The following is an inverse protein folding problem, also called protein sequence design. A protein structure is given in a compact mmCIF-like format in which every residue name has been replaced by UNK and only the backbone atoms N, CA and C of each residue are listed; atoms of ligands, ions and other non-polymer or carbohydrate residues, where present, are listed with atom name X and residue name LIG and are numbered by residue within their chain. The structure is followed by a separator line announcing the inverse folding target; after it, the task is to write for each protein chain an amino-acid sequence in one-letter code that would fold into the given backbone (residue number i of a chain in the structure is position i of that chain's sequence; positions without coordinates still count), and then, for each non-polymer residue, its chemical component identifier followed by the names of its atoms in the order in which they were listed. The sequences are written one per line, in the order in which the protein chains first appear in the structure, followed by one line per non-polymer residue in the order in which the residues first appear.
data_IF_822636278692
#
_entry.id   IF_822636278692
#
_cell.length_a   1.000
_cell.length_b   1.000
_cell.length_c   1.000
_cell.angle_alpha   90.00
_cell.angle_beta   90.00
_cell.angle_gamma   90.00
#
_symmetry.space_group_name_H-M   'P 1'
#
loop_
_entity.id
_entity.type
_entity.pdbx_description
1 polymer ?
#
# COMPACT_ATOMS: atom_id res chain seq x y z
N UNK A 1 74.23 -61.28 50.58
CA UNK A 1 72.94 -60.32 50.86
C UNK A 1 73.83 -59.18 49.97
N UNK A 2 72.76 -59.02 48.99
CA UNK A 2 72.64 -57.58 47.92
C UNK A 2 71.67 -56.80 48.82
N UNK A 3 71.82 -55.55 48.88
CA UNK A 3 70.51 -54.73 49.37
C UNK A 3 70.68 -53.58 48.17
N UNK A 4 69.32 -53.11 47.44
CA UNK A 4 69.27 -52.14 46.64
C UNK A 4 69.63 -51.02 46.62
N UNK A 5 70.29 -50.35 45.39
CA UNK A 5 70.03 -48.85 44.93
C UNK A 5 68.43 -48.29 44.89
N UNK A 6 67.75 -47.57 45.94
CA UNK A 6 66.77 -46.99 45.53
C UNK A 6 66.80 -45.33 45.03
N UNK A 7 66.47 -44.68 43.97
CA UNK A 7 66.66 -43.36 43.47
C UNK A 7 65.14 -43.09 44.03
N UNK A 8 65.09 -41.88 45.17
CA UNK A 8 64.17 -40.86 44.80
C UNK A 8 63.79 -40.33 44.00
N UNK A 9 62.26 -40.30 43.14
CA UNK A 9 62.09 -39.11 42.39
C UNK A 9 61.39 -38.23 43.20
N UNK A 10 61.41 -37.19 43.87
CA UNK A 10 60.52 -36.45 44.30
C UNK A 10 59.53 -35.37 43.41
N UNK A 11 57.93 -36.05 43.45
CA UNK A 11 57.60 -35.01 42.45
C UNK A 11 56.94 -33.62 42.56
N UNK A 12 56.97 -33.27 41.96
CA UNK A 12 56.56 -31.56 41.75
C UNK A 12 55.07 -31.36 41.52
N UNK A 13 54.06 -31.94 42.63
CA UNK A 13 52.87 -31.85 42.72
C UNK A 13 51.98 -30.81 43.35
N UNK A 14 52.43 -29.54 43.25
CA UNK A 14 52.00 -28.53 44.15
C UNK A 14 51.22 -27.01 43.49
N UNK A 15 51.93 -26.86 41.93
CA UNK A 15 51.54 -25.91 41.27
C UNK A 15 50.86 -25.76 40.30
N UNK A 16 50.14 -26.67 39.65
CA UNK A 16 49.47 -27.29 38.86
C UNK A 16 47.79 -27.44 39.27
N UNK A 17 47.59 -27.22 40.45
CA UNK A 17 45.78 -27.27 40.86
C UNK A 17 45.09 -25.69 41.32
N UNK A 18 45.96 -24.58 41.79
CA UNK A 18 46.03 -23.33 41.65
C UNK A 18 46.03 -22.63 40.04
N UNK A 19 46.97 -22.87 39.87
CA UNK A 19 46.85 -22.53 38.02
C UNK A 19 45.40 -22.87 37.42
N UNK A 20 45.10 -24.13 37.19
CA UNK A 20 43.76 -24.76 36.84
C UNK A 20 42.44 -24.18 37.54
N UNK A 21 42.27 -24.01 38.52
CA UNK A 21 41.26 -23.30 39.56
C UNK A 21 41.02 -21.78 38.97
N UNK A 22 42.26 -20.92 38.94
CA UNK A 22 42.34 -20.07 38.25
C UNK A 22 41.79 -19.61 37.29
N UNK A 23 42.19 -20.59 36.50
CA UNK A 23 41.58 -20.40 35.11
C UNK A 23 40.27 -20.37 35.06
N UNK A 24 39.86 -21.70 35.39
CA UNK A 24 38.42 -21.91 35.72
C UNK A 24 37.17 -20.58 35.78
N UNK A 25 37.90 -20.32 37.16
CA UNK A 25 37.42 -18.71 38.06
C UNK A 25 37.05 -17.57 36.97
N UNK A 26 38.34 -17.28 36.20
CA UNK A 26 38.35 -16.37 34.91
C UNK A 26 37.62 -16.86 34.10
N UNK A 27 37.69 -17.93 33.31
CA UNK A 27 36.25 -18.51 32.14
C UNK A 27 35.17 -18.21 32.80
N UNK A 28 34.75 -18.53 34.11
CA UNK A 28 33.46 -17.98 34.76
C UNK A 28 32.79 -16.98 34.18
N UNK A 29 33.66 -16.28 35.15
CA UNK A 29 33.20 -14.56 34.73
C UNK A 29 33.80 -13.98 34.03
N UNK A 30 34.66 -14.12 32.46
CA UNK A 30 34.28 -14.09 31.13
C UNK A 30 33.31 -14.74 30.32
N UNK A 31 32.46 -16.00 30.62
CA UNK A 31 31.34 -16.35 30.54
C UNK A 31 30.13 -15.26 31.28
N UNK A 32 30.08 -14.88 32.80
CA UNK A 32 29.12 -13.85 32.77
C UNK A 32 29.48 -12.91 31.96
N UNK A 33 30.36 -12.25 32.13
CA UNK A 33 30.62 -11.02 31.21
C UNK A 33 29.97 -11.44 29.91
N UNK A 34 30.25 -12.38 29.13
CA UNK A 34 29.49 -12.49 27.44
C UNK A 34 28.27 -12.43 28.00
N UNK A 35 27.39 -13.53 28.44
CA UNK A 35 26.23 -13.52 28.78
C UNK A 35 25.61 -12.39 29.26
N UNK A 36 26.15 -11.50 30.49
CA UNK A 36 25.28 -10.41 30.64
C UNK A 36 25.39 -9.09 29.53
N UNK A 37 26.83 -9.43 28.61
CA UNK A 37 26.78 -8.51 27.78
C UNK A 37 25.64 -8.51 26.45
N UNK A 38 25.62 -9.85 26.17
CA UNK A 38 25.03 -10.53 25.23
C UNK A 38 23.25 -10.62 25.65
N UNK A 39 23.01 -10.81 26.81
CA UNK A 39 22.07 -10.44 27.25
C UNK A 39 20.97 -9.20 27.05
N UNK A 40 22.23 -8.19 27.58
CA UNK A 40 21.87 -6.77 27.71
C UNK A 40 21.70 -6.01 26.21
N UNK A 41 22.52 -7.02 25.03
CA UNK A 41 22.42 -6.22 23.92
C UNK A 41 21.04 -6.60 22.90
N UNK A 42 20.43 -7.93 23.27
CA UNK A 42 19.37 -8.61 22.97
C UNK A 42 18.04 -8.12 24.01
N UNK A 43 18.12 -7.31 24.83
CA UNK A 43 17.46 -6.74 25.40
C UNK A 43 17.24 -4.80 25.62
N UNK A 44 17.37 -5.01 24.33
CA UNK A 44 16.80 -3.03 24.18
C UNK A 44 15.39 -3.21 24.39
N UNK A 45 15.10 -2.18 25.70
CA UNK A 45 13.44 -2.34 26.29
C UNK A 45 12.87 -2.06 25.02
N UNK A 46 12.08 -2.68 25.10
CA UNK A 46 10.41 -2.18 23.95
C UNK A 46 10.12 -1.30 24.45
N UNK A 47 9.79 -0.33 26.10
CA UNK A 47 9.38 0.61 26.47
C UNK A 47 10.16 1.82 25.80
N UNK A 48 10.69 2.07 25.57
CA UNK A 48 11.46 3.64 24.74
C UNK A 48 11.03 3.58 23.17
N UNK A 49 10.36 2.32 22.37
CA UNK A 49 10.05 2.67 21.32
C UNK A 49 8.23 3.38 21.14
N UNK A 50 8.20 4.22 20.77
CA UNK A 50 7.30 4.53 20.07
C UNK A 50 6.46 3.80 19.16
N UNK A 51 7.08 3.70 18.61
CA UNK A 51 6.41 2.14 17.21
C UNK A 51 7.36 1.50 16.94
N UNK A 52 7.04 0.29 16.91
CA UNK A 52 8.01 -1.19 16.67
C UNK A 52 6.81 -2.21 16.38
N UNK A 53 7.26 -3.26 15.57
CA UNK A 53 7.01 -4.68 15.38
C UNK A 53 7.55 -5.49 16.22
N UNK A 54 6.73 -6.59 16.88
CA UNK A 54 6.79 -7.98 17.62
C UNK A 54 6.65 -8.56 16.72
N UNK A 55 7.71 -9.86 16.03
CA UNK A 55 7.87 -10.54 15.61
C UNK A 55 7.68 -11.82 16.09
N UNK A 56 6.48 -12.33 16.16
CA UNK A 56 6.02 -13.79 17.57
C UNK A 56 6.21 -14.97 16.76
N UNK A 57 5.26 -16.04 17.11
CA UNK A 57 5.56 -17.75 16.71
C UNK A 57 4.53 -17.64 15.42
N UNK A 58 3.12 -16.46 15.75
CA UNK A 58 2.13 -17.16 14.63
C UNK A 58 2.00 -16.00 14.19
N UNK A 59 2.11 -14.59 14.57
CA UNK A 59 1.93 -13.42 13.95
C UNK A 59 2.96 -12.25 14.57
N UNK A 60 2.89 -11.04 13.09
CA UNK A 60 3.38 -9.89 13.63
C UNK A 60 2.50 -9.12 14.55
N UNK A 61 2.80 -8.62 15.63
CA UNK A 61 2.08 -7.21 16.54
C UNK A 61 3.06 -6.06 16.08
N UNK A 62 2.25 -5.30 15.34
CA UNK A 62 2.75 -4.31 15.20
C UNK A 62 2.34 -2.78 16.58
N UNK A 63 3.00 -2.51 16.78
CA UNK A 63 2.68 -1.68 18.03
C UNK A 63 2.80 0.38 17.95
N UNK A 64 1.53 0.91 18.19
CA UNK A 64 1.51 2.39 18.30
C UNK A 64 1.48 2.71 19.43
N UNK A 65 2.85 3.39 20.05
CA UNK A 65 2.55 4.10 21.31
C UNK A 65 1.97 3.52 22.48
N UNK A 66 1.11 3.57 23.65
CA UNK A 66 0.14 3.46 24.24
C UNK A 66 -1.08 3.28 23.81
N UNK A 67 -1.05 3.19 22.46
CA UNK A 67 -2.79 3.64 22.18
C UNK A 67 -3.17 2.24 21.59
N UNK A 68 -2.10 1.71 20.36
CA UNK A 68 -3.12 0.76 19.64
C UNK A 68 -1.93 -0.54 19.13
N UNK A 69 -2.32 -1.17 19.32
CA UNK A 69 -1.53 -2.89 19.04
C UNK A 69 -2.15 -3.51 18.04
N UNK A 70 -1.85 -3.97 16.67
CA UNK A 70 -2.70 -4.15 15.40
C UNK A 70 -1.65 -5.62 15.35
N UNK A 71 -2.39 -7.09 15.35
CA UNK A 71 -1.64 -8.30 14.87
C UNK A 71 -2.17 -8.90 13.99
N UNK A 72 -1.29 -9.22 13.01
CA UNK A 72 -1.37 -9.67 11.56
C UNK A 72 -0.53 -11.37 11.88
N UNK A 73 -1.53 -12.06 11.34
CA UNK A 73 -1.77 -13.81 11.31
C UNK A 73 -0.72 -13.91 10.19
N UNK A 74 0.12 -14.81 10.24
CA UNK A 74 1.29 -15.46 9.31
C UNK A 74 0.98 -16.33 8.45
N UNK A 75 -0.16 -16.52 8.51
CA UNK A 75 -1.64 -17.54 7.34
C UNK A 75 -2.20 -16.40 6.17
N UNK A 76 -1.57 -14.89 6.17
CA UNK A 76 -2.04 -14.09 5.59
C UNK A 76 -1.40 -13.86 4.38
N UNK A 77 -1.62 -13.65 3.21
CA UNK A 77 -0.87 -13.46 1.96
C UNK A 77 -0.66 -11.75 1.94
N UNK A 78 0.47 -11.56 0.86
CA UNK A 78 0.81 -10.16 1.11
C UNK A 78 1.11 -10.28 -0.30
N UNK A 79 1.06 -11.35 -1.43
CA UNK A 79 0.65 -11.44 -2.86
C UNK A 79 0.27 -12.59 -2.98
N UNK A 80 -0.21 -13.32 -4.84
CA UNK A 80 -0.66 -14.32 -4.91
C UNK A 80 -0.33 -15.45 -4.01
N UNK A 81 1.38 -15.45 -3.94
CA UNK A 81 2.07 -16.73 -3.86
C UNK A 81 2.84 -16.63 -2.48
N UNK A 82 3.00 -15.29 -2.01
CA UNK A 82 3.53 -15.41 -0.94
C UNK A 82 2.61 -14.66 0.53
N UNK A 83 2.75 -16.00 1.78
CA UNK A 83 2.65 -15.38 3.01
C UNK A 83 3.70 -14.57 3.51
N UNK A 84 2.96 -13.98 4.93
CA UNK A 84 3.83 -13.57 5.80
C UNK A 84 4.79 -14.74 6.33
N UNK A 85 4.34 -15.86 6.67
CA UNK A 85 4.82 -16.94 6.90
C UNK A 85 6.22 -17.25 5.88
N UNK A 86 6.38 -17.13 4.65
CA UNK A 86 7.33 -17.78 4.10
C UNK A 86 8.13 -16.15 4.43
N UNK A 87 8.03 -15.12 4.47
CA UNK A 87 8.78 -14.13 4.65
C UNK A 87 9.79 -14.44 6.11
N UNK A 88 8.81 -14.42 6.94
CA UNK A 88 9.29 -14.65 8.16
C UNK A 88 10.65 -15.70 8.44
N UNK A 89 10.20 -17.00 7.84
CA UNK A 89 11.17 -18.44 7.91
C UNK A 89 12.16 -17.98 6.77
N UNK A 90 12.11 -17.19 6.07
CA UNK A 90 13.62 -16.50 5.23
C UNK A 90 14.67 -16.21 6.29
N UNK A 91 14.12 -15.60 7.44
CA UNK A 91 14.72 -14.87 8.65
C UNK A 91 15.38 -13.35 8.19
N UNK A 92 15.04 -13.05 7.27
CA UNK A 92 15.34 -11.24 6.72
C UNK A 92 14.40 -10.70 7.11
N UNK A 93 14.20 -10.26 8.41
CA UNK A 93 13.44 -9.47 9.23
C UNK A 93 13.31 -8.18 8.94
N UNK A 94 14.58 -7.69 8.14
CA UNK A 94 14.17 -6.15 7.69
C UNK A 94 13.37 -6.48 6.19
N UNK A 95 13.27 -7.19 5.39
CA UNK A 95 12.43 -7.62 4.65
C UNK A 95 10.66 -7.69 4.97
N UNK A 96 10.89 -8.44 5.96
CA UNK A 96 9.67 -8.83 6.45
C UNK A 96 8.73 -7.29 7.01
N UNK A 97 9.75 -6.64 7.60
CA UNK A 97 9.45 -5.35 8.09
C UNK A 97 9.01 -4.40 6.93
N UNK A 98 10.06 -4.11 5.75
CA UNK A 98 9.78 -3.54 4.88
C UNK A 98 7.99 -3.49 4.03
N UNK A 99 8.24 -5.27 3.88
CA UNK A 99 6.75 -5.60 3.35
C UNK A 99 5.81 -5.08 4.02
N UNK A 100 5.53 -5.24 5.16
CA UNK A 100 4.24 -5.49 5.98
C UNK A 100 3.68 -3.88 6.20
N UNK A 101 4.95 -3.36 6.41
CA UNK A 101 4.94 -1.71 6.31
C UNK A 101 4.61 -1.06 4.52
N UNK A 102 3.80 -1.72 3.39
CA UNK A 102 3.41 -1.17 2.99
C UNK A 102 1.54 -1.79 2.71
N UNK A 103 1.52 -1.84 3.47
CA UNK A 103 0.06 -2.01 4.39
C UNK A 103 -0.71 -1.30 5.71
N UNK A 104 0.50 -1.09 6.26
CA UNK A 104 0.50 -0.10 7.74
C UNK A 104 0.11 1.25 7.03
N UNK A 105 -1.14 1.87 8.66
CA UNK A 105 -1.64 3.11 8.16
C UNK A 105 -0.17 4.37 8.59
N UNK A 106 0.85 3.80 9.34
CA UNK A 106 2.07 4.41 9.78
C UNK A 106 3.35 3.69 9.76
N UNK A 107 4.27 3.33 9.02
CA UNK A 107 5.40 2.69 9.01
C UNK A 107 6.32 2.70 10.46
N UNK A 108 6.62 1.07 10.67
CA UNK A 108 7.65 0.78 12.05
C UNK A 108 8.86 0.47 11.34
N UNK A 109 10.02 1.11 11.47
CA UNK A 109 11.60 1.07 11.47
C UNK A 109 12.33 -0.14 12.54
N UNK A 110 11.76 -0.43 13.95
CA UNK A 110 11.94 -0.92 15.21
C UNK A 110 11.50 -2.37 14.85
N UNK A 111 11.76 -3.57 14.94
CA UNK A 111 11.56 -4.77 15.52
C UNK A 111 12.37 -6.00 16.62
N UNK A 112 11.58 -6.02 17.17
CA UNK A 112 11.65 -7.77 18.15
C UNK A 112 11.26 -8.54 17.76
N UNK A 113 12.35 -9.92 17.69
CA UNK A 113 11.94 -11.28 17.57
C UNK A 113 11.79 -12.06 18.76
N UNK A 114 10.44 -12.42 19.32
CA UNK A 114 10.32 -12.87 20.38
C UNK A 114 10.03 -14.68 20.41
N UNK A 115 10.53 -15.54 20.66
CA UNK A 115 10.81 -17.15 20.28
C UNK A 115 9.85 -17.43 21.38
N UNK A 116 9.39 -16.93 22.92
CA UNK A 116 8.10 -17.29 23.75
C UNK A 116 7.14 -16.79 23.50
N UNK A 117 5.54 -17.37 24.23
CA UNK A 117 4.63 -16.89 24.33
C UNK A 117 3.93 -15.17 25.07
N UNK A 118 3.05 -14.93 25.09
CA UNK A 118 2.49 -13.70 25.43
C UNK A 118 3.43 -12.70 25.73
N UNK A 119 3.80 -11.60 25.08
CA UNK A 119 4.36 -10.52 25.44
C UNK A 119 2.91 -9.57 25.95
N UNK A 120 3.16 -9.22 27.40
CA UNK A 120 2.40 -8.19 27.73
C UNK A 120 2.39 -7.19 27.23
N UNK A 121 1.26 -6.32 26.11
CA UNK A 121 1.30 -5.20 25.78
C UNK A 121 0.56 -4.36 26.65
N UNK A 122 1.51 -3.14 27.09
CA UNK A 122 0.98 -2.26 27.96
C UNK A 122 -0.11 -1.22 26.55
N UNK A 123 -0.94 -1.35 26.25
CA UNK A 123 -1.99 -0.89 25.14
C UNK A 123 -3.23 -0.44 25.35
N UNK A 124 -3.43 1.04 25.55
CA UNK A 124 -5.38 1.03 25.39
C UNK A 124 -5.80 -0.39 24.29
N UNK A 125 -5.77 -0.09 22.89
CA UNK A 125 -6.52 -1.27 22.71
C UNK A 125 -5.19 -1.92 21.40
N UNK A 126 -6.09 -3.92 21.69
CA UNK A 126 -5.53 -4.35 20.88
C UNK A 126 -6.24 -5.22 19.80
N UNK A 127 -6.38 -5.44 18.63
CA UNK A 127 -7.18 -5.74 17.41
C UNK A 127 -6.20 -6.70 16.68
N UNK A 128 -7.19 -7.42 16.07
CA UNK A 128 -6.61 -8.18 14.98
C UNK A 128 -6.25 -7.39 13.82
N UNK A 129 -6.19 -6.99 12.45
CA UNK A 129 -5.37 -6.82 11.16
C UNK A 129 -6.96 -7.10 10.80
N UNK A 130 -7.86 -6.28 9.72
CA UNK A 130 -8.87 -6.44 9.71
C UNK A 130 -8.58 -7.16 7.99
N UNK A 131 -9.01 -8.18 7.46
CA UNK A 131 -8.81 -9.28 6.47
C UNK A 131 -10.33 -9.48 5.67
N UNK A 132 -9.88 -9.39 4.33
CA UNK A 132 -10.51 -10.15 3.70
C UNK A 132 -9.76 -11.58 2.83
N UNK A 133 -11.23 -12.37 2.32
CA UNK A 133 -10.69 -13.84 1.68
C UNK A 133 -11.11 -13.73 0.26
N UNK A 134 -10.00 -14.12 -0.83
CA UNK A 134 -10.22 -14.25 -2.26
C UNK A 134 -9.93 -15.31 -2.68
N UNK A 135 -10.51 -16.49 -2.85
CA UNK A 135 -10.21 -17.86 -3.35
C UNK A 135 -9.54 -18.66 -2.26
N UNK A 136 -10.18 -18.42 -1.44
CA UNK A 136 -9.81 -19.46 -0.02
C UNK A 136 -8.10 -18.99 0.62
N UNK A 137 -7.89 -17.61 0.30
CA UNK A 137 -6.48 -17.06 0.72
C UNK A 137 -7.14 -15.89 1.91
N UNK A 138 -6.51 -15.67 2.66
CA UNK A 138 -6.23 -14.31 3.12
C UNK A 138 -5.88 -13.20 3.21
N UNK A 139 -5.98 -11.82 2.75
CA UNK A 139 -5.40 -10.71 3.00
C UNK A 139 -5.71 -9.68 3.36
N UNK A 140 -4.65 -9.02 3.75
CA UNK A 140 -4.70 -7.40 4.19
C UNK A 140 -5.87 -6.46 4.04
N UNK A 141 -6.96 -6.06 5.01
CA UNK A 141 -8.11 -5.37 4.55
C UNK A 141 -7.40 -4.13 4.38
N UNK A 142 -6.92 -3.65 3.46
CA UNK A 142 -5.73 -2.12 4.10
C UNK A 142 -6.86 -1.11 4.48
N UNK A 143 -8.02 -0.97 4.10
CA UNK A 143 -9.42 0.41 4.17
C UNK A 143 -9.64 0.39 5.74
N UNK A 144 -9.70 -1.37 5.64
CA UNK A 144 -10.71 -1.43 7.82
C UNK A 144 -9.20 -1.51 8.82
N UNK A 145 -8.29 -1.50 8.11
CA UNK A 145 -6.65 -1.11 8.35
C UNK A 145 -7.06 0.63 8.84
N UNK A 146 -6.92 0.82 8.01
CA UNK A 146 -6.90 2.57 8.16
C UNK A 146 -8.22 2.83 9.10
N UNK A 147 -9.34 2.54 8.74
CA UNK A 147 -10.55 2.60 9.59
C UNK A 147 -10.43 2.72 11.19
N UNK A 148 -10.09 1.32 11.68
CA UNK A 148 -9.30 0.85 12.76
C UNK A 148 -8.34 1.60 13.04
N UNK A 149 -7.38 1.98 12.40
CA UNK A 149 -6.12 3.11 13.04
C UNK A 149 -6.76 4.17 13.41
N UNK A 150 -7.61 5.27 12.54
CA UNK A 150 -8.16 6.56 12.58
C UNK A 150 -8.80 6.44 14.21
N UNK A 151 -10.17 5.32 14.32
CA UNK A 151 -10.60 5.18 15.40
C UNK A 151 -10.10 4.98 16.79
N UNK A 152 -9.02 4.02 16.63
CA UNK A 152 -8.38 3.30 18.51
C UNK A 152 -6.92 4.47 18.45
N UNK A 153 -6.62 5.04 17.72
CA UNK A 153 -4.99 5.81 17.55
C UNK A 153 -5.88 7.45 18.01
N UNK A 154 -6.06 8.06 17.23
CA UNK A 154 -6.54 9.54 17.45
C UNK A 154 -5.96 10.37 16.42
N UNK A 155 -5.72 9.88 15.16
CA UNK A 155 -5.26 10.97 14.38
C UNK A 155 -6.00 11.00 13.10
N UNK A 156 -6.21 12.11 12.58
CA UNK A 156 -6.18 12.38 11.00
C UNK A 156 -5.81 11.65 10.77
N UNK A 157 -6.34 11.09 9.38
CA UNK A 157 -5.50 9.99 8.19
C UNK A 157 -4.51 11.34 7.66
N UNK A 158 -3.21 11.14 8.12
CA UNK A 158 -2.12 12.23 7.36
C UNK A 158 -1.76 11.33 5.90
N UNK A 159 -2.46 11.85 5.04
CA UNK A 159 -2.19 12.12 3.62
C UNK A 159 -1.36 10.82 2.60
N UNK A 160 -2.82 10.74 1.62
CA UNK A 160 -2.26 10.13 0.47
C UNK A 160 -1.09 8.37 0.36
N UNK A 161 -0.13 8.38 1.78
CA UNK A 161 0.73 7.94 1.67
C UNK A 161 0.77 6.34 1.48
N UNK A 162 -0.16 5.61 1.18
CA UNK A 162 -0.74 4.32 1.58
C UNK A 162 -1.64 3.77 0.59
N UNK A 163 -1.85 4.97 -0.15
CA UNK A 163 -2.73 4.11 -1.30
C UNK A 163 -2.09 3.37 -2.11
N UNK A 164 -2.34 2.56 -2.66
CA UNK A 164 -1.60 1.07 -3.45
C UNK A 164 -2.66 1.48 -4.69
N UNK A 165 -2.18 1.73 -5.66
CA UNK A 165 -3.06 1.69 -7.27
C UNK A 165 -2.14 0.78 -8.41
N UNK A 166 -2.93 -0.32 -8.60
CA UNK A 166 -2.32 -1.12 -9.69
C UNK A 166 -2.84 -0.18 -10.92
N UNK A 167 -1.36 -0.42 -11.46
CA UNK A 167 -1.85 0.05 -12.78
C UNK A 167 -1.03 -0.99 -14.07
N UNK A 168 -2.28 -0.90 -14.51
CA UNK A 168 -2.26 -2.51 -15.79
C UNK A 168 -2.09 -1.24 -17.43
N UNK A 169 -1.34 -1.81 -17.95
CA UNK A 169 -1.11 -1.25 -19.59
C UNK A 169 -2.29 -2.00 -20.36
N UNK A 170 -3.28 -1.60 -20.92
CA UNK A 170 -3.68 -1.99 -21.98
C UNK A 170 -3.59 -1.12 -23.39
N UNK A 171 -3.01 -0.42 -23.37
CA UNK A 171 -2.68 0.76 -24.74
C UNK A 171 -1.15 -0.04 -25.48
N UNK A 172 -0.52 -0.67 -25.12
CA UNK A 172 0.35 -1.99 -25.69
C UNK A 172 1.92 -1.12 -26.11
N UNK A 173 2.05 -0.13 -25.27
CA UNK A 173 3.30 0.78 -25.25
C UNK A 173 4.37 0.51 -23.80
N UNK A 174 5.00 0.27 -24.42
CA UNK A 174 6.22 -0.69 -23.37
C UNK A 174 6.38 0.08 -22.55
N UNK A 175 6.38 -0.18 -21.21
CA UNK A 175 7.02 0.27 -19.86
C UNK A 175 6.05 1.69 -19.17
N UNK A 176 4.72 1.68 -20.35
CA UNK A 176 4.11 3.16 -20.25
C UNK A 176 3.49 3.13 -18.71
N UNK A 177 2.63 1.90 -18.10
CA UNK A 177 2.06 1.88 -16.81
C UNK A 177 2.97 2.13 -15.52
N UNK A 178 4.38 1.70 -15.89
CA UNK A 178 5.58 1.68 -15.10
C UNK A 178 6.09 3.10 -14.86
N UNK A 179 5.92 3.96 -16.34
CA UNK A 179 6.09 6.01 -16.21
C UNK A 179 5.13 6.41 -15.87
N UNK A 180 3.89 6.04 -15.80
CA UNK A 180 3.02 6.60 -14.86
C UNK A 180 2.56 6.31 -13.59
N UNK A 181 2.69 4.85 -13.36
CA UNK A 181 2.91 5.37 -11.25
C UNK A 181 4.47 6.07 -11.46
N UNK A 182 5.38 5.82 -11.56
CA UNK A 182 6.50 6.84 -10.91
C UNK A 182 6.19 7.94 -10.68
N UNK A 183 4.99 8.93 -11.87
CA UNK A 183 4.65 10.03 -12.18
C UNK A 183 3.73 10.03 -10.66
N UNK A 184 2.40 9.05 -10.38
CA UNK A 184 1.66 9.22 -9.00
C UNK A 184 2.47 9.15 -8.01
N UNK A 185 3.58 8.33 -8.11
CA UNK A 185 4.20 8.33 -7.06
C UNK A 185 4.90 9.57 -6.42
N UNK A 186 5.46 9.98 -7.11
CA UNK A 186 6.64 11.46 -7.12
C UNK A 186 5.49 12.26 -6.69
N UNK A 187 4.16 12.21 -7.48
CA UNK A 187 3.20 13.45 -7.07
C UNK A 187 2.71 13.39 -5.51
N UNK A 188 2.08 12.14 -5.44
CA UNK A 188 0.88 11.85 -4.92
C UNK A 188 1.49 10.81 -3.31
N UNK A 189 2.50 10.48 -3.15
CA UNK A 189 3.50 10.03 -2.78
C UNK A 189 2.93 8.58 -2.43
N UNK A 190 1.99 7.82 -3.09
CA UNK A 190 1.59 6.53 -3.21
C UNK A 190 2.64 5.61 -3.54
N UNK A 191 2.21 4.37 -3.19
CA UNK A 191 2.48 2.69 -3.60
C UNK A 191 2.08 2.49 -5.16
N UNK A 192 2.34 1.78 -6.01
CA UNK A 192 1.83 1.81 -7.29
C UNK A 192 2.86 0.11 -7.77
N UNK A 193 1.72 -0.45 -8.33
CA UNK A 193 2.02 -1.82 -8.88
C UNK A 193 2.19 -1.58 -10.67
N UNK A 194 3.23 -2.35 -11.13
CA UNK A 194 3.10 -2.16 -12.96
C UNK A 194 2.93 -2.94 -13.67
N UNK A 195 1.94 -3.68 -14.52
CA UNK A 195 1.89 -4.73 -15.15
C UNK A 195 1.00 -4.63 -16.49
N UNK A 196 1.40 -5.67 -17.63
CA UNK A 196 0.59 -5.69 -18.61
C UNK A 196 -0.72 -5.83 -18.60
N UNK A 197 -1.93 -5.46 -19.10
CA UNK A 197 -3.09 -6.24 -18.79
C UNK A 197 -3.20 -7.14 -20.41
N UNK A 198 -3.91 -8.48 -19.71
CA UNK A 198 -3.70 -9.09 -21.00
C UNK A 198 -4.64 -8.86 -21.80
N UNK A 199 -5.42 -7.82 -22.45
CA UNK A 199 -6.12 -7.66 -23.35
C UNK A 199 -5.79 -5.60 -23.62
N UNK A 200 -5.40 -5.70 -25.07
CA UNK A 200 -5.66 -4.24 -25.09
C UNK A 200 -7.11 -3.52 -25.28
N UNK A 201 -7.69 -2.39 -25.00
CA UNK A 201 -8.83 -1.83 -24.60
C UNK A 201 -8.20 -0.20 -25.15
N UNK A 202 -9.73 0.45 -25.63
CA UNK A 202 -9.45 1.93 -26.31
C UNK A 202 -9.83 2.76 -25.13
N UNK A 203 -10.88 2.15 -24.43
CA UNK A 203 -11.13 2.95 -22.96
C UNK A 203 -10.17 2.61 -22.07
N UNK A 204 -9.63 4.03 -21.02
CA UNK A 204 -9.22 3.28 -19.75
C UNK A 204 -10.20 2.81 -18.81
N UNK A 205 -10.22 2.00 -17.97
CA UNK A 205 -11.20 1.66 -17.24
C UNK A 205 -10.04 1.78 -15.49
N UNK A 206 -11.71 1.89 -14.54
CA UNK A 206 -11.54 2.00 -13.09
C UNK A 206 -11.93 1.07 -12.48
N UNK A 207 -11.09 0.71 -11.98
CA UNK A 207 -11.97 -0.62 -10.35
C UNK A 207 -11.56 0.14 -9.33
N UNK A 208 -12.69 0.57 -8.59
CA UNK A 208 -12.63 1.22 -7.20
C UNK A 208 -12.46 0.47 -5.93
N UNK A 209 -11.96 -0.13 -5.39
CA UNK A 209 -11.85 -1.06 -4.25
C UNK A 209 -12.35 -0.23 -3.10
N UNK A 210 -11.23 0.39 -2.56
CA UNK A 210 -11.58 1.55 -1.28
C UNK A 210 -10.81 2.56 -1.49
N UNK A 211 -10.94 4.10 -2.11
CA UNK A 211 -10.35 4.90 -1.93
C UNK A 211 -11.43 6.08 -1.76
N UNK A 212 -11.11 7.51 -0.94
CA UNK A 212 -11.54 8.21 -1.33
C UNK A 212 -12.53 9.28 -2.47
N UNK A 213 -12.92 9.70 -3.07
CA UNK A 213 -12.96 10.30 -4.23
C UNK A 213 -12.29 11.13 -4.36
N UNK A 214 -11.90 12.43 -3.44
CA UNK A 214 -10.93 13.11 -3.00
C UNK A 214 -9.49 12.39 -4.15
N UNK A 215 -9.45 11.53 -3.19
CA UNK A 215 -8.11 11.01 -3.50
C UNK A 215 -8.07 10.79 -4.91
N UNK A 216 -8.80 9.61 -5.06
CA UNK A 216 -9.24 9.05 -6.53
C UNK A 216 -9.41 10.30 -7.95
N UNK A 217 -9.78 11.62 -7.48
CA UNK A 217 -9.55 12.58 -8.56
C UNK A 217 -8.24 13.38 -8.42
N UNK A 218 -7.82 13.45 -7.70
CA UNK A 218 -6.28 13.61 -7.65
C UNK A 218 -5.15 12.53 -8.67
N UNK A 219 -5.14 10.97 -8.58
CA UNK A 219 -4.68 10.27 -9.01
C UNK A 219 -4.85 10.65 -10.62
N UNK A 220 -6.66 10.54 -10.70
CA UNK A 220 -6.57 10.90 -12.36
C UNK A 220 -6.40 12.27 -13.16
N UNK A 221 -6.66 13.29 -11.88
CA UNK A 221 -6.01 14.52 -12.62
C UNK A 221 -4.45 14.00 -13.05
N UNK A 222 -3.46 13.67 -12.49
CA UNK A 222 -2.60 13.38 -12.26
C UNK A 222 -2.16 12.02 -14.09
N UNK A 223 -2.97 11.70 -14.83
CA UNK A 223 -3.14 10.30 -15.63
C UNK A 223 -3.47 10.99 -16.95
N UNK A 224 -2.86 11.04 -18.26
CA UNK A 224 -3.27 11.41 -19.07
C UNK A 224 -4.30 11.36 -19.89
N UNK A 225 -4.75 9.97 -19.65
CA UNK A 225 -6.23 9.19 -19.93
C UNK A 225 -7.58 10.40 -19.68
N UNK A 226 -8.01 10.32 -20.82
CA UNK A 226 -8.99 11.66 -21.09
C UNK A 226 -10.49 10.78 -20.92
N UNK A 227 -10.23 9.28 -21.33
CA UNK A 227 -11.95 8.79 -21.66
C UNK A 227 -11.45 6.90 -20.23
N UNK A 228 -12.49 7.21 -19.35
CA UNK A 228 -12.23 6.50 -18.12
C UNK A 228 -13.78 5.84 -18.29
N UNK A 229 -13.71 4.57 -18.00
CA UNK A 229 -14.88 4.08 -17.82
C UNK A 229 -14.84 3.32 -16.26
N UNK A 230 -15.84 3.16 -15.46
CA UNK A 230 -15.93 2.75 -14.09
C UNK A 230 -16.35 1.02 -14.62
N UNK A 231 -15.33 0.57 -14.64
CA UNK A 231 -15.71 -1.41 -14.46
C UNK A 231 -16.53 -1.73 -13.02
N UNK A 232 -17.69 -2.21 -12.72
CA UNK A 232 -18.10 -3.45 -11.90
C UNK A 232 -17.08 -4.56 -11.61
N UNK A 233 -17.14 -5.35 -13.06
CA UNK A 233 -16.37 -6.60 -13.00
C UNK A 233 -15.58 -6.74 -11.29
N UNK A 234 -15.91 -7.78 -11.07
CA UNK A 234 -15.03 -8.40 -9.60
C UNK A 234 -13.65 -9.30 -10.14
N UNK A 235 -13.37 -10.14 -11.39
CA UNK A 235 -12.57 -10.63 -11.93
C UNK A 235 -11.03 -10.39 -11.82
N UNK A 236 -10.51 -9.17 -11.44
CA UNK A 236 -9.85 -8.49 -10.70
C UNK A 236 -9.08 -8.67 -9.39
N UNK A 237 -8.51 -9.89 -8.87
CA UNK A 237 -8.31 -10.21 -7.52
C UNK A 237 -6.83 -9.53 -7.25
N UNK A 238 -7.09 -8.30 -6.70
CA UNK A 238 -6.22 -7.28 -6.10
C UNK A 238 -6.05 -6.42 -4.79
N UNK A 239 -5.37 -6.08 -4.22
CA UNK A 239 -5.17 -5.48 -2.76
C UNK A 239 -5.13 -3.69 -3.30
N UNK A 240 -5.00 -3.90 -4.32
CA UNK A 240 -4.74 -2.16 -4.40
C UNK A 240 -6.04 -1.63 -3.58
N UNK A 241 -5.99 -0.25 -3.23
CA UNK A 241 -6.87 0.55 -3.39
C UNK A 241 -7.64 1.21 -4.32
N UNK A 242 -6.99 1.15 -5.68
CA UNK A 242 -7.57 1.11 -7.60
C UNK A 242 -6.64 0.43 -7.99
N UNK A 243 -7.64 -0.35 -8.87
CA UNK A 243 -6.78 -0.31 -10.35
C UNK A 243 -6.92 0.40 -12.02
N UNK A 244 -5.88 1.03 -11.82
CA UNK A 244 -6.28 1.60 -13.28
C UNK A 244 -5.74 0.73 -14.48
N UNK A 245 -6.89 0.83 -15.20
CA UNK A 245 -6.48 -0.17 -16.87
C UNK A 245 -6.28 0.67 -18.07
N UNK A 246 -4.53 1.17 -18.46
CA UNK A 246 -4.43 2.61 -19.21
C UNK A 246 -5.06 2.19 -20.58
N UNK A 247 -5.93 2.59 -21.42
CA UNK A 247 -6.75 2.31 -22.52
C UNK A 247 -5.96 3.43 -23.97
N UNK A 248 -6.25 2.65 -25.12
CA UNK A 248 -5.14 3.08 -26.31
C UNK A 248 -5.70 4.72 -26.44
N UNK A 249 -6.78 4.98 -26.51
CA UNK A 249 -7.48 6.17 -26.98
C UNK A 249 -7.58 6.32 -28.46
N UNK A 250 -7.18 5.23 -29.13
CA UNK A 250 -7.43 5.13 -30.55
C UNK A 250 -8.77 5.54 -31.24
N UNK A 251 -9.03 4.39 -31.00
CA UNK A 251 -11.13 4.18 -31.83
C UNK A 251 -11.67 4.42 -30.78
N UNK A 252 -12.20 5.27 -30.60
CA UNK A 252 -12.56 6.25 -29.02
C UNK A 252 -14.15 6.56 -29.82
N UNK A 253 -15.29 5.76 -29.87
CA UNK A 253 -16.61 5.76 -29.72
C UNK A 253 -17.22 6.21 -28.63
N UNK A 254 -17.05 7.32 -28.31
CA UNK A 254 -17.62 8.39 -27.17
C UNK A 254 -17.77 9.77 -27.76
N UNK A 255 -18.90 9.92 -27.66
CA UNK A 255 -19.57 11.33 -28.20
C UNK A 255 -19.67 12.27 -26.94
N UNK A 256 -19.46 13.82 -27.55
CA UNK A 256 -19.10 14.94 -26.34
C UNK A 256 -20.19 15.82 -27.34
N UNK A 257 -21.40 16.06 -26.78
CA UNK A 257 -22.14 17.02 -27.01
C UNK A 257 -22.29 18.15 -26.57
N UNK A 258 -21.59 20.05 -26.92
CA UNK A 258 -21.98 20.53 -26.54
C UNK A 258 -23.41 21.14 -26.80
N UNK A 259 -24.35 21.49 -26.54
CA UNK A 259 -25.73 21.80 -26.27
C UNK A 259 -25.48 23.33 -26.08
N UNK A 260 -25.47 24.21 -26.56
CA UNK A 260 -25.69 25.67 -27.02
C UNK A 260 -25.80 26.80 -27.74
N UNK A 261 -25.71 28.15 -27.81
CA UNK A 261 -25.28 28.91 -28.73
C UNK A 261 -24.71 29.95 -28.54
N UNK A 262 -23.83 30.00 -27.33
CA UNK A 262 -23.58 30.88 -27.52
C UNK A 262 -21.93 31.07 -27.88
N UNK A 263 -21.39 32.13 -27.58
CA UNK A 263 -19.60 31.92 -27.75
C UNK A 263 -19.06 31.10 -26.70
N UNK A 264 -19.41 30.78 -25.15
CA UNK A 264 -19.23 30.12 -24.33
C UNK A 264 -19.03 28.33 -25.09
N UNK A 265 -20.44 27.97 -25.44
CA UNK A 265 -20.22 26.61 -26.36
C UNK A 265 -19.30 26.60 -26.95
N UNK A 266 -18.94 27.67 -27.80
CA UNK A 266 -18.08 27.97 -29.06
C UNK A 266 -16.43 27.46 -28.38
N UNK A 267 -16.22 28.10 -27.57
CA UNK A 267 -14.90 28.02 -27.08
C UNK A 267 -14.37 27.19 -26.25
N UNK A 268 -15.59 26.12 -25.73
CA UNK A 268 -15.84 24.86 -24.94
C UNK A 268 -15.50 23.59 -26.27
N UNK A 269 -16.20 23.82 -26.89
CA UNK A 269 -15.73 22.90 -28.43
C UNK A 269 -14.14 22.75 -28.71
N UNK A 270 -13.79 24.12 -28.83
CA UNK A 270 -12.16 24.65 -29.43
C UNK A 270 -10.66 24.01 -28.23
N UNK A 271 -11.63 24.08 -27.00
CA UNK A 271 -10.89 24.08 -25.55
C UNK A 271 -10.67 22.31 -25.70
N UNK A 272 -11.54 21.68 -25.70
CA UNK A 272 -11.83 20.26 -25.76
C UNK A 272 -11.02 19.23 -27.15
N UNK A 273 -11.56 20.11 -28.21
CA UNK A 273 -10.58 20.01 -29.24
C UNK A 273 -9.07 19.58 -29.20
N UNK A 274 -8.62 21.09 -28.75
CA UNK A 274 -6.81 21.54 -28.18
C UNK A 274 -6.73 20.56 -26.92
N UNK A 275 -7.52 20.23 -26.72
CA UNK A 275 -7.20 19.55 -25.63
C UNK A 275 -6.82 17.52 -26.19
N UNK A 276 -7.29 17.61 -27.13
CA UNK A 276 -7.30 16.27 -27.82
C UNK A 276 -8.40 15.25 -27.27
N UNK A 277 -9.39 15.86 -27.12
CA UNK A 277 -11.22 15.01 -27.39
C UNK A 277 -11.19 14.71 -28.65
N UNK A 278 -11.70 13.75 -28.73
CA UNK A 278 -12.64 13.24 -30.20
C UNK A 278 -14.01 13.42 -29.85
N UNK A 279 -14.73 13.29 -31.00
CA UNK A 279 -15.70 13.38 -31.24
C UNK A 279 -16.75 14.41 -30.66
N UNK A 280 -16.25 15.90 -30.47
CA UNK A 280 -16.43 16.51 -29.84
C UNK A 280 -17.70 17.63 -30.94
N UNK A 281 -18.81 17.85 -30.36
CA UNK A 281 -20.23 18.11 -31.39
C UNK A 281 -21.16 18.88 -30.58
N UNK A 282 -20.70 20.58 -31.52
CA UNK A 282 -21.61 21.85 -31.12
C UNK A 282 -22.95 21.55 -31.57
N UNK A 283 -24.14 21.09 -30.71
CA UNK A 283 -25.50 21.65 -31.73
C UNK A 283 -26.30 22.91 -30.68
N UNK A 284 -26.68 23.39 -31.89
CA UNK A 284 -27.56 24.54 -31.84
C UNK A 284 -28.73 24.01 -30.93
N UNK A 285 -28.91 23.77 -29.64
CA UNK A 285 -29.82 23.20 -29.01
C UNK A 285 -29.98 24.42 -27.63
N UNK A 286 -30.87 25.00 -27.83
CA UNK A 286 -31.06 25.84 -26.24
C UNK A 286 -31.65 25.89 -25.16
N UNK A 287 -31.21 25.20 -24.00
CA UNK A 287 -31.65 24.73 -22.69
C UNK A 287 -31.82 26.57 -22.04
N UNK A 288 -33.04 27.23 -21.46
CA UNK A 288 -32.84 27.79 -20.33
C UNK A 288 -31.80 27.05 -18.85
N UNK A 289 -30.85 27.48 -18.79
CA UNK A 289 -30.13 27.01 -17.48
C UNK A 289 -29.95 27.94 -16.71
N UNK A 290 -29.77 28.15 -15.46
CA UNK A 290 -28.88 28.82 -14.51
C UNK A 290 -27.04 29.29 -14.59
N UNK A 291 -26.90 27.48 -14.80
CA UNK A 291 -25.17 27.65 -15.08
C UNK A 291 -25.13 26.33 -16.10
N UNK A 292 -23.97 26.06 -16.89
CA UNK A 292 -23.33 25.24 -17.14
C UNK A 292 -24.12 23.92 -16.52
N UNK A 293 -23.91 22.51 -17.32
CA UNK A 293 -24.05 21.32 -16.43
C UNK A 293 -23.50 20.07 -17.42
N UNK A 294 -22.90 19.14 -17.25
CA UNK A 294 -22.47 17.74 -17.75
C UNK A 294 -23.30 16.81 -17.31
N UNK A 295 -24.16 16.29 -18.36
CA UNK A 295 -24.96 15.24 -18.09
C UNK A 295 -23.94 14.05 -18.56
N UNK A 296 -24.08 13.00 -17.47
CA UNK A 296 -22.92 11.82 -17.86
C UNK A 296 -23.62 10.59 -17.23
N UNK A 297 -23.58 9.21 -18.24
CA UNK A 297 -23.79 7.88 -17.80
C UNK A 297 -22.95 7.86 -16.13
N UNK A 298 -23.11 6.95 -15.24
CA UNK A 298 -22.42 6.31 -14.39
C UNK A 298 -21.39 6.01 -14.37
N UNK A 299 -21.09 5.12 -15.62
CA UNK A 299 -20.11 4.40 -15.72
C UNK A 299 -18.60 5.44 -16.25
N UNK A 300 -19.38 6.48 -17.66
CA UNK A 300 -18.94 7.90 -17.79
C UNK A 300 -18.44 8.77 -16.86
N UNK A 301 -18.35 8.70 -15.19
CA UNK A 301 -17.99 9.77 -14.42
C UNK A 301 -16.80 10.47 -14.34
N UNK A 302 -15.84 9.74 -14.27
CA UNK A 302 -14.86 10.13 -14.35
C UNK A 302 -14.03 11.05 -15.68
N UNK A 303 -14.81 10.27 -16.75
CA UNK A 303 -14.73 11.29 -18.16
C UNK A 303 -15.01 12.61 -18.10
N UNK A 304 -16.28 12.51 -17.22
CA UNK A 304 -17.57 13.57 -17.50
C UNK A 304 -16.46 14.82 -16.61
N UNK A 305 -15.93 14.23 -15.42
CA UNK A 305 -15.10 14.99 -14.12
C UNK A 305 -13.95 15.67 -14.82
N UNK A 306 -13.40 14.54 -15.64
CA UNK A 306 -12.21 15.45 -16.37
C UNK A 306 -12.51 16.66 -17.22
N UNK A 307 -13.74 16.65 -18.16
CA UNK A 307 -14.49 17.53 -19.03
C UNK A 307 -14.71 18.86 -17.85
N UNK A 308 -15.70 18.09 -16.92
CA UNK A 308 -15.74 19.47 -15.81
C UNK A 308 -14.76 20.07 -15.67
N UNK A 309 -14.00 19.66 -14.78
CA UNK A 309 -12.50 20.77 -14.42
C UNK A 309 -11.96 21.08 -15.63
N UNK A 310 -11.92 21.24 -16.71
CA UNK A 310 -11.09 21.94 -18.15
C UNK A 310 -11.83 22.94 -18.35
N UNK A 311 -13.56 22.49 -18.21
CA UNK A 311 -13.91 23.49 -18.71
C UNK A 311 -14.59 24.85 -17.60
N UNK A 312 -14.11 24.26 -16.40
CA UNK A 312 -14.93 25.08 -15.06
C UNK A 312 -16.14 25.04 -14.85
N UNK A 313 -17.01 23.97 -15.03
CA UNK A 313 -18.42 23.55 -14.94
C UNK A 313 -18.84 22.91 -13.99
N UNK A 314 -19.29 23.40 -12.76
CA UNK A 314 -19.44 22.29 -11.47
C UNK A 314 -20.75 21.67 -10.96
N UNK A 315 -21.71 22.48 -12.42
CA UNK A 315 -22.81 21.42 -12.59
C UNK A 315 -22.54 19.72 -13.16
N UNK A 316 -22.52 18.84 -12.18
CA UNK A 316 -23.06 17.62 -13.34
C UNK A 316 -24.39 17.06 -12.68
N UNK A 317 -24.89 16.35 -13.84
CA UNK A 317 -25.91 15.20 -13.33
C UNK A 317 -25.94 14.22 -14.31
N UNK A 318 -26.16 12.67 -13.65
CA UNK A 318 -26.41 11.57 -13.71
C UNK A 318 -27.18 11.43 -14.86
N UNK A 319 -27.08 10.64 -15.76
CA UNK A 319 -28.14 10.36 -16.75
C UNK A 319 -27.90 9.21 -17.56
N UNK A 320 -28.41 7.73 -17.16
CA UNK A 320 -28.29 6.77 -17.33
C UNK A 320 -28.94 6.08 -18.22
N UNK A 321 -29.50 6.98 -19.25
CA UNK A 321 -29.94 6.81 -20.57
C UNK A 321 -29.11 7.44 -21.55
N UNK A 322 -27.94 8.01 -21.26
CA UNK A 322 -26.97 8.23 -22.00
C UNK A 322 -26.13 7.18 -22.17
N UNK A 323 -25.50 6.85 -23.16
CA UNK A 323 -24.71 5.43 -24.01
C UNK A 323 -23.32 6.18 -24.08
N UNK A 324 -22.11 5.56 -24.21
CA UNK A 324 -21.02 6.50 -24.66
C UNK A 324 -20.72 7.65 -24.87
N UNK A 325 -21.76 8.69 -24.27
CA UNK A 325 -21.71 9.84 -24.81
C UNK A 325 -22.18 10.95 -22.85
N UNK A 326 -21.55 12.04 -23.42
CA UNK A 326 -21.50 13.18 -22.91
C UNK A 326 -22.63 14.15 -23.39
N UNK A 327 -23.52 14.89 -22.45
CA UNK A 327 -23.99 16.12 -22.83
C UNK A 327 -23.67 17.38 -22.22
N UNK A 328 -22.93 18.19 -22.98
CA UNK A 328 -22.68 19.31 -21.99
C UNK A 328 -23.55 21.03 -22.21
N UNK A 329 -24.00 20.90 -21.24
CA UNK A 329 -25.46 22.09 -21.60
C UNK A 329 -24.53 23.58 -21.20
N UNK A 330 -24.99 24.61 -22.31
CA UNK A 330 -24.26 25.63 -21.97
C UNK A 330 -25.38 26.62 -22.83
N UNK A 331 -25.95 28.14 -21.64
CA UNK A 331 -26.29 28.77 -22.00
C UNK A 331 -25.34 29.76 -23.48
#
# INVERSE_FOLDING_TARGET
MRKEKGIRKKNKTGTKLLGSVFLALLAIVFLGVFLTYNLNKNNKNLEKWERYAIIGKNNIIVVYEDKLAVKIPFDVQLDKETTIKNLVDSKNYEMVIDSINNFLPEKVNNYKVVKYSEISLNVKNARNIPEMVIEDKKYILTSGTQALFSDLYGGELKSSGNIVVDILNANGVGGYARQTGEKLKNKLSLTYTAANYEKNTNYSLIKINEVTKENLEDILTNVNEKYFKIKEDNDIPTLASVVLILGREKDIDFKIDIKGTSDNAKSALKELEGLGYKNVYLKNESKKLEKPVIEYNKEDYYTALKVAKKLNIIGMIENNSLDNKLNILMN
#
